data_IF_510358973227
#
_entry.id   IF_510358973227
#
_cell.length_a   1.000
_cell.length_b   1.000
_cell.length_c   1.000
_cell.angle_alpha   90.00
_cell.angle_beta   90.00
_cell.angle_gamma   90.00
#
_symmetry.space_group_name_H-M   'P 1'
#
loop_
_entity.id
_entity.type
_entity.pdbx_description
1 polymer ?
#
# COMPACT_ATOMS: atom_id res chain seq x y z
N UNK A 1 -4.89 8.75 -1.50
CA UNK A 1 -5.07 7.36 -3.09
C UNK A 1 -4.42 7.64 -4.12
N UNK A 2 -5.29 9.07 -4.68
CA UNK A 2 -4.91 9.64 -6.10
C UNK A 2 -3.29 9.89 -5.95
N UNK A 3 -2.44 10.14 -5.13
CA UNK A 3 -0.59 10.44 -5.10
C UNK A 3 0.00 8.79 -5.73
N UNK A 4 -0.33 7.47 -5.20
CA UNK A 4 0.34 6.47 -5.93
C UNK A 4 -0.28 6.40 -7.22
N UNK A 5 -1.84 6.73 -7.57
CA UNK A 5 -1.97 6.78 -8.58
C UNK A 5 -1.16 7.72 -10.04
N UNK A 6 -1.15 8.43 -9.48
CA UNK A 6 -0.26 9.85 -10.78
C UNK A 6 1.15 9.25 -10.54
N UNK A 7 1.46 8.58 -9.97
CA UNK A 7 2.98 7.92 -10.39
C UNK A 7 3.09 6.56 -10.24
N UNK A 8 1.78 6.22 -10.53
CA UNK A 8 2.02 4.30 -10.94
C UNK A 8 3.01 4.18 -11.80
N UNK A 9 2.86 4.85 -12.80
CA UNK A 9 4.04 4.24 -13.91
C UNK A 9 5.27 4.39 -14.18
N UNK A 10 5.41 5.71 -12.96
CA UNK A 10 7.49 5.76 -12.37
C UNK A 10 7.63 4.54 -11.90
N UNK A 11 6.52 3.68 -10.75
CA UNK A 11 6.91 2.48 -9.91
C UNK A 11 6.95 1.37 -11.14
N UNK A 12 5.85 1.23 -12.13
CA UNK A 12 6.22 0.24 -13.44
C UNK A 12 7.64 0.12 -13.96
N UNK A 13 7.77 1.37 -14.76
CA UNK A 13 9.08 1.90 -14.77
C UNK A 13 10.57 1.08 -14.40
N UNK A 14 10.32 0.86 -13.12
CA UNK A 14 11.81 0.17 -11.89
C UNK A 14 10.59 -0.80 -11.47
N UNK A 15 9.92 -1.79 -12.51
CA UNK A 15 9.62 -3.14 -12.27
C UNK A 15 9.06 -3.30 -10.81
N UNK A 16 8.15 -1.99 -10.41
CA UNK A 16 7.70 -2.12 -9.14
C UNK A 16 6.32 -2.27 -9.51
N UNK A 17 5.31 -3.39 -8.85
CA UNK A 17 4.07 -3.17 -8.24
C UNK A 17 3.34 -2.66 -7.56
N UNK A 18 2.33 -1.25 -7.47
CA UNK A 18 2.07 -0.84 -6.39
C UNK A 18 0.32 -1.57 -6.04
N UNK A 19 0.60 -1.85 -4.95
CA UNK A 19 -0.84 -2.04 -3.88
C UNK A 19 -0.77 -1.66 -3.15
N UNK A 20 -1.82 -1.51 -2.69
CA UNK A 20 -3.26 -1.27 -1.47
C UNK A 20 -3.46 -1.80 -0.65
N UNK A 21 -3.76 -1.62 0.51
CA UNK A 21 -4.05 -2.82 1.21
C UNK A 21 -4.79 -2.18 2.51
N UNK A 22 -6.09 -2.27 2.59
CA UNK A 22 -6.74 -2.37 4.17
C UNK A 22 -7.65 -3.35 4.95
N UNK A 23 -7.79 -3.05 6.42
CA UNK A 23 -9.06 -3.77 6.88
C UNK A 23 -10.48 -3.99 5.93
N UNK A 24 -10.68 -3.16 5.31
CA UNK A 24 -12.00 -3.29 4.34
C UNK A 24 -12.28 -3.91 3.70
N UNK A 25 -13.35 -4.71 3.16
CA UNK A 25 -14.12 -5.95 2.55
C UNK A 25 -14.02 -5.88 0.94
N UNK A 26 -13.92 -6.23 0.20
CA UNK A 26 -13.40 -6.18 -1.24
C UNK A 26 -14.57 -5.20 -1.99
N UNK A 27 -15.68 -5.30 -1.71
CA UNK A 27 -16.93 -4.92 -1.66
C UNK A 27 -17.09 -3.10 -1.59
N UNK A 28 -16.68 -3.00 -0.17
CA UNK A 28 -16.31 -1.54 -0.02
C UNK A 28 -15.28 -0.99 -0.94
N UNK A 29 -13.91 -1.58 -1.09
CA UNK A 29 -12.89 -1.34 -2.49
C UNK A 29 -13.87 -0.96 -3.74
N UNK A 30 -14.40 -2.05 -4.46
CA UNK A 30 -15.26 -1.90 -5.46
C UNK A 30 -15.95 0.03 -5.33
N UNK A 31 -16.90 -0.37 -4.22
CA UNK A 31 -17.39 1.16 -4.51
C UNK A 31 -16.46 2.67 -3.99
N UNK A 32 -15.71 2.39 -3.01
CA UNK A 32 -14.36 3.37 -3.27
C UNK A 32 -13.49 3.77 -4.68
N UNK A 33 -13.09 2.25 -5.47
CA UNK A 33 -12.78 2.71 -6.56
C UNK A 33 -13.51 3.26 -7.30
N UNK A 34 -14.55 3.39 -7.75
CA UNK A 34 -16.14 3.74 -8.33
C UNK A 34 -16.08 5.57 -8.27
N UNK A 35 -16.47 5.06 -6.68
CA UNK A 35 -16.39 6.82 -6.51
C UNK A 35 -15.12 7.93 -6.87
N UNK A 36 -13.78 7.21 -6.52
CA UNK A 36 -12.67 7.94 -6.70
C UNK A 36 -12.40 8.27 -7.98
N UNK A 37 -13.76 7.79 -9.18
CA UNK A 37 -13.25 7.89 -10.63
C UNK A 37 -12.21 6.76 -11.42
N UNK A 38 -12.57 6.00 -10.56
CA UNK A 38 -11.36 4.59 -11.02
C UNK A 38 -9.99 4.47 -10.25
N UNK A 39 -9.60 3.15 -9.84
CA UNK A 39 -8.06 3.12 -9.46
C UNK A 39 -7.71 2.43 -10.20
N UNK A 40 -6.12 2.69 -10.76
CA UNK A 40 -6.27 1.09 -11.90
C UNK A 40 -4.63 0.48 -11.08
N UNK A 41 -4.77 0.06 -10.05
CA UNK A 41 -4.05 -0.74 -8.89
C UNK A 41 -4.76 -1.60 -8.35
N UNK A 42 -4.27 -3.00 -7.60
CA UNK A 42 -4.91 -3.69 -6.82
C UNK A 42 -5.41 -2.90 -5.59
N UNK A 43 -6.29 -3.61 -4.96
CA UNK A 43 -6.49 -3.21 -3.56
C UNK A 43 -6.77 -4.51 -3.57
N UNK A 44 -5.93 -5.00 -1.72
CA UNK A 44 -6.10 -6.03 -1.17
C UNK A 44 -7.15 -5.57 0.57
N UNK A 45 -7.76 -6.85 0.51
CA UNK A 45 -8.41 -6.85 1.65
C UNK A 45 -7.89 -7.66 2.86
N UNK A 46 -7.56 -7.10 4.30
CA UNK A 46 -7.20 -7.89 5.19
C UNK A 46 -8.35 -8.11 6.19
N UNK A 47 -9.53 -8.41 5.31
CA UNK A 47 -10.71 -8.11 6.08
C UNK A 47 -11.46 -9.49 6.68
N UNK A 48 -10.64 -10.27 6.82
CA UNK A 48 -10.87 -11.61 7.24
C UNK A 48 -9.67 -12.85 6.95
N UNK A 49 -9.20 -13.54 8.52
CA UNK A 49 -9.00 -12.91 9.86
C UNK A 49 -8.66 -11.65 9.96
N UNK A 50 -9.97 -11.13 10.49
CA UNK A 50 -9.76 -9.41 10.67
C UNK A 50 -8.22 -8.98 10.98
N UNK A 51 -7.88 -8.40 9.94
CA UNK A 51 -6.25 -7.39 10.25
C UNK A 51 -5.33 -8.56 10.64
N UNK A 52 -5.24 -9.95 9.85
CA UNK A 52 -4.19 -10.57 9.94
C UNK A 52 -2.91 -10.40 9.90
N UNK A 53 -3.16 -9.79 8.27
CA UNK A 53 -1.66 -9.28 7.50
C UNK A 53 -1.14 -7.76 7.90
N UNK A 54 -2.21 -7.23 9.06
CA UNK A 54 -1.62 -6.26 8.90
C UNK A 54 -1.07 -6.51 10.41
N UNK A 55 -1.68 -7.38 11.25
CA UNK A 55 -0.92 -8.03 12.85
C UNK A 55 0.64 -8.78 12.41
N UNK A 56 0.50 -9.35 10.76
CA UNK A 56 1.80 -9.99 11.11
C UNK A 56 2.96 -8.35 10.68
N UNK A 57 2.39 -7.72 9.80
CA UNK A 57 3.26 -6.69 9.46
C UNK A 57 3.82 -5.47 10.83
N UNK A 58 3.15 -5.65 11.71
CA UNK A 58 2.97 -4.78 13.04
C UNK A 58 2.49 -3.88 12.67
N UNK A 59 1.29 -3.45 12.18
CA UNK A 59 0.75 -2.23 11.73
C UNK A 59 -0.94 -2.01 11.82
N UNK A 60 -1.35 -3.07 12.36
CA UNK A 60 -2.69 -3.10 12.83
C UNK A 60 -2.64 -2.65 14.06
N UNK A 61 -3.84 -1.73 14.44
CA UNK A 61 -4.23 -0.52 15.55
C UNK A 61 -4.86 -1.61 16.43
N UNK A 62 -5.18 -1.23 17.25
CA UNK A 62 -6.35 -1.32 18.60
C UNK A 62 -7.92 -1.39 18.47
N UNK A 63 -7.87 -0.10 17.52
CA UNK A 63 -9.06 0.23 17.20
C UNK A 63 -9.61 -0.54 15.92
N UNK A 64 -8.71 -1.59 15.25
CA UNK A 64 -8.90 -2.39 14.26
C UNK A 64 -8.85 -2.12 13.13
N UNK A 65 -7.90 -1.16 12.71
CA UNK A 65 -7.39 -0.66 11.60
C UNK A 65 -6.19 -0.18 11.23
N UNK A 66 -5.11 -0.96 10.22
CA UNK A 66 -3.74 -0.47 10.16
C UNK A 66 -3.52 1.21 10.11
N UNK A 67 -2.22 1.23 10.33
CA UNK A 67 -1.44 2.60 10.32
C UNK A 67 -1.30 2.86 9.07
N UNK A 68 -1.15 3.96 8.71
CA UNK A 68 -0.64 3.97 7.59
C UNK A 68 1.06 3.92 7.60
N UNK A 69 1.32 2.65 6.37
CA UNK A 69 2.28 2.07 6.42
C UNK A 69 2.60 2.70 4.88
N UNK A 70 3.88 2.12 4.51
CA UNK A 70 4.59 2.06 3.39
C UNK A 70 5.43 0.81 3.27
N UNK A 71 5.73 -0.05 2.86
CA UNK A 71 6.14 -1.48 2.93
C UNK A 71 6.70 -1.46 1.74
N UNK A 72 8.45 -1.68 1.03
CA UNK A 72 9.07 -2.36 -0.47
C UNK A 72 9.13 -4.11 0.13
N UNK A 73 8.44 -4.20 -0.71
CA UNK A 73 8.86 -6.16 -0.51
C UNK A 73 10.33 -6.01 -2.07
N UNK A 74 11.15 -6.86 -1.79
CA UNK A 74 11.62 -7.53 -3.13
C UNK A 74 11.01 -8.79 -3.15
N UNK A 75 11.38 -9.09 -4.95
CA UNK A 75 10.89 -9.87 -5.68
C UNK A 75 11.29 -11.46 -5.20
N UNK A 76 11.79 -11.69 -4.05
CA UNK A 76 12.51 -12.86 -2.99
C UNK A 76 11.33 -12.74 -1.84
N UNK A 77 10.68 -11.85 -1.33
CA UNK A 77 9.45 -11.31 -0.73
C UNK A 77 9.98 -10.90 0.76
N UNK A 78 11.57 -10.39 0.34
CA UNK A 78 12.15 -10.09 1.97
C UNK A 78 11.68 -8.02 1.88
N UNK A 79 11.17 -7.81 3.08
CA UNK A 79 11.12 -6.60 3.07
C UNK A 79 12.37 -5.55 3.07
N UNK A 80 12.30 -4.74 2.60
CA UNK A 80 13.54 -3.53 2.14
C UNK A 80 13.11 -2.20 2.72
N UNK A 81 12.23 -2.09 2.88
CA UNK A 81 11.79 -0.55 3.43
C UNK A 81 10.57 -0.85 4.13
N UNK A 82 10.50 -0.15 5.17
CA UNK A 82 9.70 -0.27 5.94
C UNK A 82 9.38 1.44 6.92
N UNK A 83 7.80 1.99 6.46
CA UNK A 83 7.75 4.23 7.47
C UNK A 83 6.34 3.64 7.31
N UNK A 84 6.46 4.15 8.42
CA UNK A 84 5.17 4.59 9.46
C UNK A 84 4.78 5.73 9.27
N UNK A 85 3.62 6.87 8.61
CA UNK A 85 3.32 7.88 9.10
C UNK A 85 1.85 7.87 9.99
N UNK A 86 2.59 8.80 10.91
CA UNK A 86 1.36 9.15 11.93
C UNK A 86 -0.07 10.83 11.05
N UNK A 87 0.94 11.26 10.57
CA UNK A 87 -0.40 11.78 8.98
C UNK A 87 0.45 12.27 7.84
N UNK A 88 -0.12 12.52 7.10
CA UNK A 88 0.13 12.79 5.79
C UNK A 88 0.37 11.52 4.20
N UNK A 89 0.31 12.00 3.45
CA UNK A 89 0.60 10.89 2.46
C UNK A 89 2.09 11.02 2.52
N UNK A 90 2.44 9.79 1.84
CA UNK A 90 4.12 9.20 1.57
C UNK A 90 4.23 9.84 0.12
N UNK A 91 5.56 10.75 0.08
CA UNK A 91 6.21 11.27 -0.84
C UNK A 91 6.59 10.71 -1.56
N UNK A 92 5.93 10.02 -2.85
CA UNK A 92 6.56 9.11 -3.97
C UNK A 92 7.67 9.26 -4.86
N UNK A 93 8.37 10.27 -4.46
CA UNK A 93 10.27 10.36 -4.55
C UNK A 93 11.29 10.17 -3.82
N UNK A 94 10.90 9.71 -2.76
CA UNK A 94 11.03 9.32 -1.55
C UNK A 94 11.18 7.79 -1.84
N UNK A 95 9.93 7.36 -2.36
CA UNK A 95 9.81 6.22 -2.42
C UNK A 95 10.48 5.61 -3.32
N UNK A 96 10.49 6.20 -4.72
CA UNK A 96 11.04 5.94 -5.89
C UNK A 96 12.49 5.84 -5.70
N UNK A 97 13.28 6.36 -4.81
CA UNK A 97 14.84 6.60 -4.62
C UNK A 97 14.92 5.32 -3.72
N UNK A 98 14.14 4.87 -3.12
CA UNK A 98 14.28 4.10 -2.11
C UNK A 98 14.34 2.69 -3.18
N UNK A 99 13.31 2.46 -4.50
CA UNK A 99 13.35 1.57 -4.91
C UNK A 99 15.02 0.91 -5.73
N UNK A 100 15.44 2.28 -6.41
CA UNK A 100 17.03 2.62 -6.53
C UNK A 100 17.62 2.00 -5.85
N UNK A 101 17.91 1.55 -4.76
CA UNK A 101 18.75 1.19 -3.91
C UNK A 101 18.25 -0.76 -3.98
N UNK A 102 17.07 -0.98 -4.66
CA UNK A 102 17.04 -2.84 -4.71
C UNK A 102 17.09 -3.03 -5.98
N UNK A 103 18.67 -3.56 -5.78
CA UNK A 103 18.78 -4.05 -7.35
C UNK A 103 17.99 -5.94 -7.29
#
# INVERSE_FOLDING_TARGET
MTNLEADRKGFEAKDAQVLSVSADSVFSHKAFAEKMGGINYPMLSDFYPHGAMSTTYGCLRPEGYPKRAVFIIDKQGVVRFRKEFDKGIPDNKELLAELDKIK
#
